data_IF_355344512879
#
_entry.id   IF_355344512879
#
_cell.length_a   1.000
_cell.length_b   1.000
_cell.length_c   1.000
_cell.angle_alpha   90.00
_cell.angle_beta   90.00
_cell.angle_gamma   90.00
#
_symmetry.space_group_name_H-M   'P 1'
#
loop_
_entity.id
_entity.type
_entity.pdbx_description
1 polymer ?
#
# COMPACT_ATOMS: atom_id res chain seq x y z
N UNK A 1 12.92 -2.61 16.53
CA UNK A 1 12.59 -1.43 16.35
C UNK A 1 13.73 0.03 15.26
N UNK A 2 12.85 0.29 15.14
CA UNK A 2 13.82 1.55 14.25
C UNK A 2 13.15 3.13 14.51
N UNK A 3 14.01 3.67 15.19
CA UNK A 3 13.27 4.96 15.31
C UNK A 3 13.26 5.76 14.17
N UNK A 4 12.03 6.64 14.12
CA UNK A 4 12.41 8.17 13.08
C UNK A 4 12.79 9.01 13.89
N UNK A 5 13.74 9.49 13.37
CA UNK A 5 14.05 10.61 14.43
C UNK A 5 13.50 12.25 13.52
N UNK A 6 12.82 12.00 12.30
CA UNK A 6 12.48 13.07 12.13
C UNK A 6 11.02 13.11 11.74
N UNK A 7 10.49 12.22 12.37
CA UNK A 7 8.73 11.91 12.14
C UNK A 7 8.08 12.87 12.29
N UNK A 8 8.21 14.12 13.28
CA UNK A 8 7.50 15.63 12.74
C UNK A 8 7.62 16.21 11.51
N UNK A 9 8.83 15.97 10.51
CA UNK A 9 9.10 16.43 9.38
C UNK A 9 8.48 15.49 8.24
N UNK A 10 9.06 14.38 8.47
CA UNK A 10 8.46 13.45 7.84
C UNK A 10 7.20 12.46 7.47
N UNK A 11 7.08 12.00 5.99
CA UNK A 11 6.02 10.77 5.95
C UNK A 11 6.63 9.38 6.11
N UNK A 12 5.48 8.62 6.29
CA UNK A 12 5.63 7.42 6.12
C UNK A 12 6.56 6.55 5.08
N UNK A 13 6.88 7.31 4.16
CA UNK A 13 8.07 7.08 2.85
C UNK A 13 9.30 7.16 3.56
N UNK A 14 9.59 7.96 4.51
CA UNK A 14 10.81 7.85 5.42
C UNK A 14 11.11 7.07 6.12
N UNK A 15 10.14 6.56 7.39
CA UNK A 15 10.05 5.57 7.78
C UNK A 15 10.46 4.61 7.10
N UNK A 16 9.76 4.29 5.83
CA UNK A 16 10.08 3.07 5.23
C UNK A 16 11.59 2.92 4.34
N UNK A 17 11.89 3.79 4.11
CA UNK A 17 13.47 4.18 3.83
C UNK A 17 14.39 3.91 5.03
N UNK A 18 14.32 4.07 6.09
CA UNK A 18 15.15 3.57 7.33
C UNK A 18 14.70 2.09 7.08
N UNK A 19 13.91 1.91 7.23
CA UNK A 19 13.72 0.17 7.21
C UNK A 19 13.93 -0.70 5.78
N UNK A 20 14.37 -0.08 4.94
CA UNK A 20 15.03 -0.40 3.66
C UNK A 20 15.53 -1.66 3.47
N UNK A 21 16.73 -1.78 4.17
CA UNK A 21 17.33 -2.97 4.48
C UNK A 21 16.56 -4.20 5.01
N UNK A 22 15.88 -3.91 5.51
CA UNK A 22 14.71 -5.69 5.87
C UNK A 22 14.10 -5.73 4.87
N UNK A 23 13.52 -4.74 3.69
CA UNK A 23 12.87 -4.90 2.90
C UNK A 23 13.61 -5.46 2.04
N UNK A 24 15.26 -5.93 1.56
CA UNK A 24 15.95 -5.85 0.90
C UNK A 24 16.49 -7.65 1.23
N UNK A 25 16.33 -7.59 2.78
CA UNK A 25 17.10 -9.18 2.97
C UNK A 25 15.88 -10.35 2.81
N UNK A 26 14.74 -10.61 2.76
CA UNK A 26 13.42 -11.22 2.79
C UNK A 26 12.59 -11.24 2.30
N UNK A 27 11.76 -12.20 1.83
CA UNK A 27 10.03 -11.29 1.87
C UNK A 27 9.26 -10.76 2.45
N UNK A 28 8.61 -9.66 2.39
CA UNK A 28 7.90 -8.66 3.58
C UNK A 28 6.91 -8.50 3.44
N UNK A 29 5.67 -8.66 4.94
CA UNK A 29 4.92 -8.39 5.05
C UNK A 29 4.56 -7.08 5.44
N UNK A 30 3.89 -5.75 4.73
CA UNK A 30 4.35 -4.51 5.23
C UNK A 30 2.97 -4.37 5.49
N UNK A 31 2.46 -3.93 6.86
CA UNK A 31 1.43 -3.48 7.42
C UNK A 31 1.58 -2.22 8.11
N UNK A 32 0.36 -1.32 7.86
CA UNK A 32 0.37 -0.20 8.73
C UNK A 32 -0.43 -0.26 10.01
N UNK A 33 0.03 0.15 11.26
CA UNK A 33 -0.23 0.28 12.48
C UNK A 33 -1.73 0.55 12.87
N UNK A 34 -2.22 1.67 12.23
CA UNK A 34 -3.63 1.73 12.27
C UNK A 34 -4.91 1.40 11.78
N UNK A 35 -4.35 0.00 11.40
CA UNK A 35 -5.26 -0.64 10.95
C UNK A 35 -6.23 -1.84 11.48
N UNK A 36 -7.20 -2.21 11.61
CA UNK A 36 -7.84 -3.42 12.50
C UNK A 36 -8.39 -4.43 11.07
N UNK A 37 -8.25 -5.59 11.23
CA UNK A 37 -8.81 -6.32 10.11
C UNK A 37 -9.15 -7.62 10.41
N UNK A 38 -9.89 -8.61 9.63
CA UNK A 38 -9.90 -10.35 10.44
C UNK A 38 -8.39 -11.32 9.84
N UNK A 39 -8.54 -12.19 10.78
CA UNK A 39 -7.38 -12.87 10.36
C UNK A 39 -7.28 -13.51 9.01
N UNK A 40 -8.76 -13.92 8.31
CA UNK A 40 -8.23 -14.11 6.89
C UNK A 40 -7.96 -13.56 6.08
N UNK A 41 -7.58 -12.43 5.86
CA UNK A 41 -7.10 -11.35 5.08
C UNK A 41 -5.67 -11.73 5.44
N UNK A 42 -4.95 -11.96 5.97
CA UNK A 42 -3.59 -12.35 6.31
C UNK A 42 -3.37 -14.00 5.77
N UNK A 43 -4.47 -14.70 6.05
CA UNK A 43 -4.32 -15.81 5.56
C UNK A 43 -4.54 -16.25 3.94
N UNK A 44 -5.21 -14.90 3.36
CA UNK A 44 -5.41 -15.27 2.26
C UNK A 44 -4.33 -14.74 1.63
N UNK A 45 -3.25 -13.36 2.01
CA UNK A 45 -2.00 -13.05 1.65
C UNK A 45 -0.73 -14.25 1.46
N UNK A 46 -0.88 -14.73 2.58
CA UNK A 46 0.15 -15.90 2.73
C UNK A 46 -0.01 -17.45 1.33
N UNK A 47 -1.51 -17.36 1.20
CA UNK A 47 -1.92 -18.20 0.54
C UNK A 47 -1.86 -17.75 -1.35
N UNK A 48 -1.86 -16.83 -1.23
CA UNK A 48 -1.91 -16.22 -2.99
C UNK A 48 -0.24 -17.05 -3.52
N UNK A 49 -0.79 -17.35 -4.55
CA UNK A 49 0.45 -17.80 -5.17
C UNK A 49 1.51 -16.44 -6.01
N UNK A 50 1.42 -15.53 -6.06
CA UNK A 50 1.52 -14.94 -6.84
C UNK A 50 2.45 -14.01 -6.19
N UNK A 51 4.20 -13.59 -6.01
CA UNK A 51 4.91 -13.06 -4.73
C UNK A 51 4.57 -11.63 -4.21
N UNK A 52 4.23 -10.76 -5.33
CA UNK A 52 3.96 -9.56 -4.68
C UNK A 52 2.33 -8.85 -4.85
N UNK A 53 1.80 -8.71 -3.51
CA UNK A 53 0.63 -8.63 -3.68
C UNK A 53 0.30 -7.52 -2.76
N UNK A 54 -1.26 -6.59 -3.25
CA UNK A 54 -1.29 -5.56 -2.55
C UNK A 54 -2.87 -6.04 -1.77
N UNK A 55 -3.11 -6.09 -0.83
CA UNK A 55 -4.51 -6.24 -0.23
C UNK A 55 -5.55 -5.28 -0.78
N UNK A 56 -6.83 -4.96 -1.56
CA UNK A 56 -7.44 -3.91 -1.99
C UNK A 56 -8.99 -4.26 -1.57
N UNK A 57 -9.72 -3.34 -1.11
CA UNK A 57 -11.24 -3.23 -1.01
C UNK A 57 -12.26 -2.30 -1.91
N UNK A 58 -13.27 -2.75 -2.56
CA UNK A 58 -14.06 -1.91 -3.76
C UNK A 58 -14.45 -0.89 -2.73
N UNK A 59 -13.93 0.45 -3.61
CA UNK A 59 -14.22 2.10 -3.13
C UNK A 59 -15.85 2.15 -2.92
N UNK A 60 -15.41 2.62 -1.76
CA UNK A 60 -16.88 2.94 -1.00
C UNK A 60 -16.67 4.47 -0.84
N UNK A 61 -17.98 4.97 -0.74
CA UNK A 61 -18.22 6.99 -1.19
C UNK A 61 -17.41 7.23 0.45
N UNK A 62 -16.62 6.46 1.16
CA UNK A 62 -16.30 6.69 2.64
C UNK A 62 -15.23 6.78 2.48
N UNK A 63 -14.39 6.11 1.88
CA UNK A 63 -13.13 5.94 2.37
C UNK A 63 -12.82 6.68 1.41
N UNK A 64 -11.39 6.86 2.36
CA UNK A 64 -10.30 8.31 2.33
C UNK A 64 -8.69 7.42 1.47
N UNK A 65 -7.93 8.47 1.36
CA UNK A 65 -6.88 7.25 0.90
C UNK A 65 -6.12 7.07 -0.74
N UNK A 66 -5.34 5.76 -0.52
CA UNK A 66 -5.27 5.60 -2.12
C UNK A 66 -5.65 4.93 -2.85
N UNK A 67 -6.23 5.17 -4.10
CA UNK A 67 -6.79 4.05 -4.78
C UNK A 67 -6.32 3.84 -6.16
N UNK A 68 -6.87 2.56 -6.51
CA UNK A 68 -5.90 1.78 -7.59
C UNK A 68 -7.11 1.38 -8.82
N UNK A 69 -6.43 1.18 -9.56
CA UNK A 69 -7.51 0.60 -10.45
C UNK A 69 -6.77 -0.89 -11.05
N UNK A 70 -7.05 -1.63 -11.88
CA UNK A 70 -6.88 -3.19 -12.27
C UNK A 70 -7.07 -3.68 -13.42
N UNK A 71 -6.17 -3.98 -14.40
CA UNK A 71 -6.54 -5.30 -15.32
C UNK A 71 -7.47 -5.92 -15.65
N UNK A 72 -7.04 -6.82 -16.37
CA UNK A 72 -8.11 -8.22 -16.54
C UNK A 72 -7.56 -9.34 -15.62
N UNK A 73 -6.26 -9.06 -15.41
CA UNK A 73 -5.67 -10.16 -14.87
C UNK A 73 -5.61 -9.67 -13.09
N UNK A 74 -5.91 -8.81 -12.65
CA UNK A 74 -5.62 -8.20 -11.19
C UNK A 74 -4.69 -7.66 -11.09
N UNK A 75 -4.03 -7.20 -12.29
CA UNK A 75 -2.41 -6.03 -11.81
C UNK A 75 -2.75 -5.08 -11.25
N UNK A 76 -2.32 -4.20 -10.51
CA UNK A 76 -2.54 -3.36 -10.39
C UNK A 76 -1.51 -2.07 -11.42
N UNK A 77 -2.80 -1.47 -12.29
CA UNK A 77 -2.06 -0.88 -13.39
C UNK A 77 -1.98 1.05 -13.45
N UNK A 78 -2.89 1.22 -11.87
CA UNK A 78 -2.70 2.51 -11.79
C UNK A 78 -2.60 3.01 -10.11
N UNK A 79 -1.85 4.13 -9.87
CA UNK A 79 -2.08 4.70 -8.58
C UNK A 79 -3.01 6.11 -8.55
N UNK A 80 -4.34 6.03 -8.81
CA UNK A 80 -5.12 7.56 -8.66
C UNK A 80 -4.65 8.21 -7.93
N UNK A 81 -3.98 8.94 -8.41
CA UNK A 81 -4.09 10.60 -7.84
C UNK A 81 -5.32 11.49 -7.24
N UNK A 82 -5.37 12.40 -6.63
CA UNK A 82 -6.16 13.04 -6.36
C UNK A 82 -6.57 14.20 -7.69
N UNK A 83 -5.38 14.68 -8.62
CA UNK A 83 -5.89 14.82 -9.98
C UNK A 83 -6.09 14.11 -10.78
N UNK A 84 -6.51 12.95 -11.15
CA UNK A 84 -6.86 11.86 -11.92
C UNK A 84 -7.96 11.46 -10.93
N UNK A 85 -8.50 11.34 -10.04
CA UNK A 85 -9.40 10.94 -9.73
C UNK A 85 -11.09 11.69 -10.17
N UNK A 86 -11.88 10.40 -10.62
CA UNK A 86 -12.95 10.97 -11.12
C UNK A 86 -14.21 10.03 -10.41
N UNK A 87 -15.31 10.79 -10.22
CA UNK A 87 -16.43 10.31 -9.84
C UNK A 87 -17.23 9.58 -10.63
N UNK A 88 -17.26 9.72 -11.96
CA UNK A 88 -17.60 8.69 -12.95
C UNK A 88 -17.13 7.03 -13.31
N UNK A 89 -15.93 7.32 -12.34
CA UNK A 89 -14.93 6.22 -12.40
C UNK A 89 -14.92 5.35 -11.43
N UNK A 90 -15.40 5.78 -10.47
CA UNK A 90 -15.40 5.26 -9.00
C UNK A 90 -15.99 3.94 -9.03
N UNK A 91 -16.78 3.01 -10.12
CA UNK A 91 -17.29 1.61 -10.05
C UNK A 91 -15.67 0.65 -10.42
N UNK A 92 -14.72 1.51 -11.07
CA UNK A 92 -13.37 0.87 -11.45
C UNK A 92 -12.62 1.12 -10.57
N UNK A 93 -12.62 1.31 -9.11
CA UNK A 93 -11.69 1.82 -8.48
C UNK A 93 -11.55 0.85 -7.22
N UNK A 94 -10.42 0.74 -6.28
CA UNK A 94 -10.48 -0.06 -5.41
C UNK A 94 -9.44 0.54 -4.42
N UNK A 95 -9.82 0.39 -3.04
CA UNK A 95 -8.99 1.20 -2.28
C UNK A 95 -7.84 0.19 -1.59
N UNK A 96 -6.65 0.76 -1.23
CA UNK A 96 -5.67 -0.06 -1.12
C UNK A 96 -5.92 0.08 0.93
N UNK A 97 -6.01 -1.37 1.43
CA UNK A 97 -5.77 -1.79 2.48
C UNK A 97 -4.75 -1.90 3.38
N UNK A 98 -4.15 -0.98 2.56
CA UNK A 98 -2.56 -1.10 3.28
C UNK A 98 -1.98 -2.01 4.07
N UNK A 99 -2.14 -3.24 3.45
CA UNK A 99 -1.62 -4.61 3.67
C UNK A 99 -0.44 -4.76 2.38
N UNK A 100 0.41 -5.22 2.52
CA UNK A 100 1.28 -5.33 0.98
C UNK A 100 2.45 -6.65 1.18
N UNK A 101 2.28 -7.48 0.53
CA UNK A 101 3.14 -8.91 0.38
C UNK A 101 4.45 -8.31 -0.55
N UNK A 102 6.02 -7.96 -0.17
CA UNK A 102 6.61 -7.79 -1.31
C UNK A 102 7.49 -9.07 -1.45
N UNK A 103 8.01 -9.73 -2.12
CA UNK A 103 8.98 -10.16 -2.17
C UNK A 103 10.40 -9.82 -2.20
N UNK A 104 11.58 -10.42 -1.53
CA UNK A 104 12.79 -9.84 -1.83
C UNK A 104 13.53 -9.23 -3.32
N UNK A 105 12.66 -10.22 -4.45
CA UNK A 105 13.39 -9.65 -5.68
C UNK A 105 12.37 -8.72 -6.07
N UNK A 106 11.21 -8.55 -5.84
CA UNK A 106 10.40 -6.63 -6.02
C UNK A 106 11.50 -6.09 -5.71
N UNK A 107 11.45 -6.20 -4.19
CA UNK A 107 12.27 -5.31 -3.37
C UNK A 107 13.65 -4.82 -3.57
N UNK A 108 14.23 -5.70 -3.81
CA UNK A 108 15.87 -5.27 -4.25
C UNK A 108 15.74 -4.92 -5.98
N UNK A 109 14.99 -5.62 -6.25
CA UNK A 109 15.29 -5.26 -8.05
C UNK A 109 14.05 -3.84 -8.38
N UNK A 110 13.44 -3.74 -8.04
CA UNK A 110 12.25 -2.39 -8.41
C UNK A 110 12.19 -1.30 -7.08
N UNK A 111 11.66 -1.89 -5.59
CA UNK A 111 11.08 -0.67 -4.86
C UNK A 111 12.12 -0.40 -4.19
N UNK A 112 13.32 -0.75 -3.25
CA UNK A 112 14.32 -0.20 -2.73
C UNK A 112 15.12 0.48 -3.62
N UNK A 113 15.65 0.59 -4.90
CA UNK A 113 15.79 1.70 -5.53
C UNK A 113 15.48 2.88 -6.27
N UNK A 114 14.07 2.85 -6.21
CA UNK A 114 13.34 3.54 -6.32
C UNK A 114 12.79 4.50 -5.05
N UNK A 115 12.94 3.65 -3.79
CA UNK A 115 12.73 4.62 -2.74
C UNK A 115 13.80 5.41 -2.58
N UNK A 116 14.98 4.62 -2.40
CA UNK A 116 16.28 5.58 -2.05
C UNK A 116 16.56 6.70 -3.12
N UNK A 117 16.25 6.40 -4.05
CA UNK A 117 15.97 7.78 -5.42
C UNK A 117 15.45 8.57 -5.35
N UNK A 118 13.86 8.54 -4.40
CA UNK A 118 13.05 9.38 -4.42
C UNK A 118 13.37 10.09 -2.72
N UNK A 119 13.86 9.21 -1.77
CA UNK A 119 14.40 10.12 -0.63
C UNK A 119 15.47 11.01 -0.72
N UNK A 120 16.32 10.34 -1.43
CA UNK A 120 18.05 11.26 -1.58
C UNK A 120 17.53 13.04 -2.62
N UNK A 121 17.00 12.59 -3.76
CA UNK A 121 16.30 13.28 -4.55
C UNK A 121 15.49 14.76 -4.78
N UNK A 122 14.42 13.82 -4.09
CA UNK A 122 13.04 15.24 -3.21
C UNK A 122 12.66 15.15 -2.36
N UNK A 123 11.65 14.50 -1.97
CA UNK A 123 10.62 14.95 -0.73
C UNK A 123 10.68 13.50 0.44
N UNK A 124 11.19 13.95 1.59
CA UNK A 124 10.55 13.01 2.34
C UNK A 124 9.18 12.83 3.32
N UNK A 125 8.32 13.49 2.98
CA UNK A 125 6.68 14.07 3.26
C UNK A 125 5.66 13.52 2.33
N UNK A 126 6.49 12.55 1.71
CA UNK A 126 5.28 11.88 0.55
C UNK A 126 4.91 10.41 1.39
N UNK A 127 4.01 9.62 0.89
CA UNK A 127 3.62 8.35 1.10
C UNK A 127 4.58 7.74 0.50
N UNK A 128 4.50 6.09 1.04
CA UNK A 128 5.21 5.35 0.18
C UNK A 128 4.64 4.53 -0.85
N UNK A 129 3.39 4.85 -0.98
CA UNK A 129 2.74 3.78 -2.23
C UNK A 129 3.24 4.94 -3.51
N UNK A 130 3.72 6.54 -3.11
CA UNK A 130 4.07 7.02 -4.34
C UNK A 130 5.07 6.53 -5.16
N UNK A 131 5.92 5.74 -4.77
CA UNK A 131 7.21 4.42 -4.96
C UNK A 131 6.12 3.45 -6.23
N UNK A 132 5.08 2.96 -5.33
CA UNK A 132 4.24 2.00 -6.30
C UNK A 132 3.75 2.89 -7.43
N UNK A 133 3.34 4.20 -6.98
CA UNK A 133 2.50 4.95 -8.79
C UNK A 133 3.18 4.69 -9.62
N UNK A 134 5.01 5.26 -9.06
CA UNK A 134 6.09 5.29 -9.97
C UNK A 134 6.34 4.26 -10.88
N UNK A 135 6.57 2.99 -10.23
CA UNK A 135 7.06 1.77 -11.12
C UNK A 135 5.68 1.46 -11.49
N UNK A 136 4.17 1.52 -11.41
CA UNK A 136 2.70 1.27 -11.94
C UNK A 136 2.77 2.12 -13.59
N UNK A 137 3.61 3.60 -13.10
CA UNK A 137 3.47 4.29 -14.43
C UNK A 137 5.10 4.13 -15.63
N UNK A 138 5.79 2.96 -14.91
CA UNK A 138 6.64 2.53 -15.72
C UNK A 138 6.63 0.80 -15.95
N UNK A 139 5.33 0.51 -16.00
CA UNK A 139 5.26 -0.76 -16.37
C UNK A 139 6.19 -2.17 -15.53
N UNK A 140 6.50 -1.31 -14.53
CA UNK A 140 7.16 -2.19 -14.16
C UNK A 140 6.44 -2.65 -11.95
N UNK A 141 5.85 -2.08 -11.81
CA UNK A 141 5.11 -2.49 -9.85
C UNK A 141 5.19 -4.15 -10.55
N UNK A 142 4.16 -4.45 -11.38
CA UNK A 142 3.75 -6.40 -11.11
C UNK A 142 3.37 -6.87 -10.04
N UNK A 143 2.44 -5.57 -9.36
CA UNK A 143 1.87 -6.06 -8.28
C UNK A 143 0.43 -6.33 -8.41
N UNK A 144 0.29 -7.69 -8.13
CA UNK A 144 -1.28 -8.21 -8.41
C UNK A 144 -2.41 -7.85 -6.89
N UNK A 145 -3.44 -7.02 -7.60
CA UNK A 145 -4.10 -6.91 -6.30
C UNK A 145 -4.86 -8.20 -5.99
N UNK A 146 -5.12 -8.12 -4.66
CA UNK A 146 -6.17 -9.31 -3.51
C UNK A 146 -7.56 -8.86 -3.15
N UNK A 147 -8.58 -8.77 -3.98
CA UNK A 147 -9.78 -8.22 -3.72
C UNK A 147 -10.25 -8.88 -2.72
N UNK A 148 -10.48 -8.09 -1.22
CA UNK A 148 -11.40 -8.89 -0.53
C UNK A 148 -12.81 -9.28 -0.66
N UNK A 149 -13.52 -10.49 -0.17
CA UNK A 149 -14.14 -10.78 -0.67
C UNK A 149 -15.30 -11.04 0.61
N UNK A 150 -15.64 -9.88 1.32
CA UNK A 150 -16.52 -9.89 2.43
C UNK A 150 -15.77 -10.06 4.04
N UNK A 151 -14.59 -10.33 3.93
CA UNK A 151 -13.76 -10.01 4.96
C UNK A 151 -13.78 -8.54 5.68
N UNK A 152 -13.51 -8.46 6.68
CA UNK A 152 -13.50 -7.25 7.16
C UNK A 152 -12.18 -6.62 7.84
N UNK A 153 -12.21 -5.09 7.54
CA UNK A 153 -11.48 -3.97 7.80
C UNK A 153 -11.81 -2.88 8.45
N UNK A 154 -10.68 -1.80 8.98
CA UNK A 154 -11.11 -0.22 9.10
C UNK A 154 -9.87 0.03 9.64
N UNK A 155 -9.46 1.13 8.79
CA UNK A 155 -8.15 2.05 9.25
C UNK A 155 -8.95 3.06 10.14
N UNK A 156 -8.44 3.59 11.35
CA UNK A 156 -8.73 4.08 12.28
C UNK A 156 -7.51 5.25 12.08
N UNK A 157 -8.45 6.62 11.63
CA UNK A 157 -7.67 7.64 11.63
C UNK A 157 -7.68 8.82 13.08
N UNK A 158 -8.91 8.15 13.45
CA UNK A 158 -9.46 9.27 14.67
C UNK A 158 -10.24 8.77 15.70
N UNK A 159 -10.56 9.26 16.92
CA UNK A 159 -11.66 8.60 18.21
C UNK A 159 -12.92 8.15 17.70
N UNK A 160 -13.25 8.58 16.37
CA UNK A 160 -14.96 8.27 15.60
C UNK A 160 -14.47 6.85 14.87
N UNK A 161 -13.27 7.10 14.40
CA UNK A 161 -13.10 5.51 13.64
C UNK A 161 -12.57 4.21 14.99
N UNK A 162 -11.94 4.82 15.96
CA UNK A 162 -12.08 3.48 17.33
C UNK A 162 -13.44 3.32 17.64
N UNK A 163 -14.31 4.28 17.90
CA UNK A 163 -15.53 3.91 18.06
C UNK A 163 -16.22 3.29 17.22
N UNK A 164 -16.46 2.94 16.01
CA UNK A 164 -16.68 2.42 15.06
C UNK A 164 -16.49 1.08 14.97
N UNK A 165 -14.57 0.79 14.93
CA UNK A 165 -13.98 -0.22 14.85
C UNK A 165 -14.56 -1.12 16.25
N UNK A 166 -14.84 -0.85 16.89
CA UNK A 166 -15.29 -1.63 18.50
C UNK A 166 -16.63 -2.25 18.51
N UNK A 167 -17.38 -1.62 17.48
CA UNK A 167 -19.14 -2.31 17.29
C UNK A 167 -19.02 -3.81 16.08
#
# INVERSE_FOLDING_TARGET
YLENPYYAHTNNIYSLFLARHHLASDDTLLLESDIVFEKRILERVLEEPYPDVAVVDRYKSWMDGTMVTVDEKQFIVDFVSKHTFSYEKTSTYFKTVNIYRFSKEFSVGKYVPFLEAYCKCFDNSAYYEQILAVLSLLDKAGLKALPLEGEKWYEIDDMQDLDIAET
#
